data_IF_059662653830
#
_entry.id   IF_059662653830
#
_cell.length_a   1.000
_cell.length_b   1.000
_cell.length_c   1.000
_cell.angle_alpha   90.00
_cell.angle_beta   90.00
_cell.angle_gamma   90.00
#
_symmetry.space_group_name_H-M   'P 1'
#
loop_
_entity.id
_entity.type
_entity.pdbx_description
1 polymer ?
#
# COMPACT_ATOMS: atom_id res chain seq x y z
N UNK A 1 11.98 1.43 7.38
CA UNK A 1 11.14 0.53 7.01
C UNK A 1 11.87 -0.39 5.56
N UNK A 2 12.29 -1.34 5.86
CA UNK A 2 13.15 -2.24 5.08
C UNK A 2 12.13 -3.06 4.14
N UNK A 3 11.67 -2.44 2.67
CA UNK A 3 10.79 -3.21 2.28
C UNK A 3 11.33 -4.29 1.20
N UNK A 4 12.46 -4.77 1.54
CA UNK A 4 12.91 -6.28 0.92
C UNK A 4 12.48 -7.30 2.05
N UNK A 5 12.72 -7.22 3.42
CA UNK A 5 12.82 -7.86 4.31
C UNK A 5 11.18 -7.71 4.35
N UNK A 6 10.08 -6.90 4.05
CA UNK A 6 8.72 -7.05 4.26
C UNK A 6 8.28 -8.31 3.36
N UNK A 7 8.51 -7.86 2.30
CA UNK A 7 8.15 -8.84 1.10
C UNK A 7 8.91 -10.66 1.15
N UNK A 8 10.16 -10.47 1.45
CA UNK A 8 10.39 -11.97 2.04
C UNK A 8 9.70 -12.63 2.99
N UNK A 9 9.40 -11.88 4.28
CA UNK A 9 8.43 -12.43 5.47
C UNK A 9 7.21 -13.02 4.78
N UNK A 10 6.37 -12.29 3.81
CA UNK A 10 4.93 -12.43 3.40
C UNK A 10 5.22 -13.63 2.64
N UNK A 11 6.04 -13.47 1.12
CA UNK A 11 6.50 -14.41 0.44
C UNK A 11 6.25 -15.69 1.14
N UNK A 12 7.57 -15.86 2.34
CA UNK A 12 7.78 -17.33 3.21
C UNK A 12 6.06 -17.55 3.75
N UNK A 13 5.49 -17.01 4.12
CA UNK A 13 4.30 -17.14 4.85
C UNK A 13 3.28 -17.87 3.89
N UNK A 14 3.55 -17.25 2.33
CA UNK A 14 1.95 -17.93 1.71
C UNK A 14 2.91 -18.76 0.35
N UNK A 15 4.00 -19.20 0.22
CA UNK A 15 4.52 -19.81 -0.30
C UNK A 15 5.26 -19.47 -1.78
N UNK A 16 4.82 -18.06 -2.23
CA UNK A 16 5.14 -17.26 -3.13
C UNK A 16 6.59 -16.50 -3.02
N UNK A 17 6.95 -15.65 -4.15
CA UNK A 17 8.24 -15.43 -4.17
C UNK A 17 8.18 -13.80 -3.92
N UNK A 18 9.25 -13.17 -3.15
CA UNK A 18 9.35 -11.95 -3.08
C UNK A 18 8.90 -10.82 -4.51
N UNK A 19 9.29 -11.47 -5.20
CA UNK A 19 8.72 -10.56 -6.75
C UNK A 19 7.13 -10.36 -6.51
N UNK A 20 6.35 -11.68 -6.91
CA UNK A 20 4.88 -12.17 -6.93
C UNK A 20 3.97 -10.78 -5.89
N UNK A 21 4.67 -10.35 -4.34
CA UNK A 21 4.31 -9.95 -3.65
C UNK A 21 4.63 -8.36 -3.68
N UNK A 22 5.60 -7.89 -4.29
CA UNK A 22 5.58 -6.74 -4.62
C UNK A 22 4.73 -6.30 -5.61
N UNK A 23 4.28 -7.32 -6.72
CA UNK A 23 3.86 -7.00 -7.77
C UNK A 23 2.53 -7.05 -7.92
N UNK A 24 2.11 -7.42 -6.48
CA UNK A 24 0.56 -8.19 -6.43
C UNK A 24 -0.06 -6.90 -5.28
N UNK A 25 1.17 -6.50 -4.94
CA UNK A 25 0.61 -5.38 -3.69
C UNK A 25 0.46 -3.73 -4.44
N UNK A 26 1.63 -4.34 -5.11
CA UNK A 26 1.15 -2.48 -6.54
C UNK A 26 0.05 -2.82 -7.48
N UNK A 27 -0.18 -4.07 -7.70
CA UNK A 27 -1.27 -4.02 -8.73
C UNK A 27 -2.75 -3.63 -8.10
N UNK A 28 -2.45 -4.06 -6.43
CA UNK A 28 -3.76 -4.04 -5.72
C UNK A 28 -4.01 -2.04 -5.55
N UNK A 29 -3.00 -1.70 -5.31
CA UNK A 29 -2.89 -0.11 -5.15
C UNK A 29 -3.14 0.34 -6.54
N UNK A 30 -2.69 0.32 -7.80
CA UNK A 30 -3.26 0.64 -8.63
C UNK A 30 -4.87 0.81 -9.04
N UNK A 31 -4.81 -0.77 -8.45
CA UNK A 31 -7.16 -1.24 -8.96
C UNK A 31 -7.29 -0.21 -8.33
N UNK A 32 -6.99 0.23 -7.16
CA UNK A 32 -7.62 1.05 -5.65
C UNK A 32 -7.84 2.32 -6.03
N UNK A 33 -6.82 2.88 -6.95
CA UNK A 33 -6.61 4.27 -7.62
C UNK A 33 -7.39 4.21 -8.58
N UNK A 34 -7.29 3.68 -9.51
CA UNK A 34 -7.76 3.53 -10.94
C UNK A 34 -8.95 3.56 -11.06
N UNK A 35 -10.22 2.74 -10.05
CA UNK A 35 -11.67 2.31 -9.94
C UNK A 35 -12.15 3.19 -10.35
N UNK A 36 -13.13 3.60 -10.92
CA UNK A 36 -13.96 4.87 -11.42
C UNK A 36 -15.28 5.07 -10.34
N UNK A 37 -15.65 4.05 -9.82
CA UNK A 37 -16.54 3.78 -9.06
C UNK A 37 -16.03 4.10 -7.19
N UNK A 38 -15.10 4.73 -6.73
CA UNK A 38 -14.40 5.01 -5.92
C UNK A 38 -15.80 6.11 -5.38
N UNK A 39 -15.96 5.48 -3.79
CA UNK A 39 -16.50 6.57 -3.41
C UNK A 39 -16.17 8.05 -2.76
N UNK A 40 -16.87 8.99 -2.74
CA UNK A 40 -15.96 10.48 -2.25
C UNK A 40 -15.13 9.98 -0.61
N UNK A 41 -15.36 9.11 0.30
CA UNK A 41 -14.74 8.58 1.35
C UNK A 41 -13.46 8.32 0.97
N UNK A 42 -14.08 7.09 -0.11
CA UNK A 42 -12.57 6.44 -0.58
C UNK A 42 -11.35 7.90 -1.22
N UNK A 43 -11.57 8.16 -1.97
CA UNK A 43 -11.06 9.69 -2.05
C UNK A 43 -10.65 10.18 -1.36
N UNK A 44 -11.16 10.53 -0.71
CA UNK A 44 -10.48 11.41 0.19
C UNK A 44 -9.23 11.13 0.94
N UNK A 45 -9.79 9.76 1.75
CA UNK A 45 -8.62 8.89 2.23
C UNK A 45 -7.38 8.65 1.83
N UNK A 46 -7.85 8.53 0.43
CA UNK A 46 -6.59 8.47 -1.08
C UNK A 46 -6.12 9.20 -0.55
N UNK A 47 -6.18 10.46 -1.12
CA UNK A 47 -5.73 11.92 -1.23
C UNK A 47 -4.73 12.20 0.16
N UNK A 48 -5.25 11.79 1.24
CA UNK A 48 -4.19 11.56 2.45
C UNK A 48 -2.96 11.14 2.03
N UNK A 49 -3.26 10.44 1.50
CA UNK A 49 -1.80 9.27 1.36
C UNK A 49 -0.52 9.95 0.59
N UNK A 50 0.27 10.57 0.98
CA UNK A 50 1.51 11.36 0.31
C UNK A 50 2.43 10.74 -0.59
N UNK A 51 2.29 11.40 -1.84
CA UNK A 51 2.90 10.63 -2.97
C UNK A 51 3.33 11.42 -3.98
N UNK A 52 4.42 11.05 -4.75
CA UNK A 52 4.99 11.49 -5.86
C UNK A 52 4.82 11.75 -6.93
N UNK A 53 3.78 10.42 -7.10
CA UNK A 53 2.87 10.36 -8.68
C UNK A 53 1.73 9.62 -8.14
N UNK A 54 0.57 10.19 -9.09
CA UNK A 54 -0.64 9.97 -9.43
C UNK A 54 -1.31 8.75 -8.50
N UNK A 55 -0.45 7.79 -8.58
CA UNK A 55 -0.64 6.10 -7.71
C UNK A 55 -0.01 5.74 -7.07
N UNK A 56 0.32 6.06 -5.30
CA UNK A 56 1.35 5.35 -4.50
C UNK A 56 2.03 4.71 -4.58
N UNK A 57 3.10 4.12 -4.33
CA UNK A 57 4.26 3.26 -4.41
C UNK A 57 3.62 2.16 -3.21
N UNK A 58 4.14 0.52 -3.24
CA UNK A 58 3.74 0.25 -1.93
C UNK A 58 4.69 0.86 -1.00
N UNK A 59 5.73 1.15 -0.83
CA UNK A 59 6.16 1.90 0.76
C UNK A 59 5.63 3.13 1.12
N UNK A 60 5.02 4.14 -0.03
CA UNK A 60 4.71 5.27 0.37
C UNK A 60 3.25 4.93 1.23
N UNK A 61 2.20 3.83 1.01
CA UNK A 61 1.04 3.63 1.62
C UNK A 61 1.27 2.35 2.69
N UNK A 62 2.15 1.78 2.36
CA UNK A 62 2.51 1.28 4.02
C UNK A 62 3.21 2.42 5.16
N UNK A 63 3.75 3.55 4.63
CA UNK A 63 4.26 4.21 5.71
C UNK A 63 3.33 5.42 6.14
N UNK A 64 2.43 5.64 5.43
CA UNK A 64 1.05 6.18 5.34
C UNK A 64 -0.14 5.43 6.49
N UNK A 65 -0.13 4.16 6.18
CA UNK A 65 -1.20 3.27 7.01
C UNK A 65 -0.42 2.94 8.25
N UNK A 66 1.02 2.61 8.15
CA UNK A 66 1.94 2.89 9.81
C UNK A 66 1.48 3.99 10.67
N UNK A 67 1.77 5.15 9.96
CA UNK A 67 1.59 6.19 10.38
C UNK A 67 0.19 6.73 11.60
N UNK A 68 -0.75 6.41 10.74
CA UNK A 68 -2.45 6.13 11.13
C UNK A 68 -2.63 5.67 12.35
N UNK A 69 -2.35 4.28 12.37
CA UNK A 69 -2.25 3.06 13.04
C UNK A 69 -1.53 3.95 14.75
N UNK A 70 -0.20 4.49 14.31
CA UNK A 70 0.36 4.81 15.56
C UNK A 70 -0.08 5.93 15.98
N UNK A 71 -1.19 7.29 15.24
CA UNK A 71 -1.97 7.98 15.79
C UNK A 71 -2.77 7.50 16.51
N UNK A 72 -3.91 6.71 16.17
CA UNK A 72 -4.68 6.16 16.64
C UNK A 72 -4.58 5.25 18.01
N UNK A 73 -3.36 4.81 18.58
CA UNK A 73 -2.89 3.95 19.48
C UNK A 73 -2.45 5.34 20.73
N UNK A 74 -2.10 6.59 20.02
CA UNK A 74 -2.47 7.63 21.46
C UNK A 74 -3.59 7.96 21.71
#
# INVERSE_FOLDING_TARGET
MNMRRIYRKVAKKHGVSATEVKRDMQAAIEHAYNRPSRSEREKMVQESVERENSVPTVKELIAFAARELREKEK
#
